data_IF_992234245809
#
_entry.id   IF_992234245809
#
_cell.length_a   1.000
_cell.length_b   1.000
_cell.length_c   1.000
_cell.angle_alpha   90.00
_cell.angle_beta   90.00
_cell.angle_gamma   90.00
#
_symmetry.space_group_name_H-M   'P 1'
#
loop_
_entity.id
_entity.type
_entity.pdbx_description
1 polymer ?
#
# COMPACT_ATOMS: atom_id res chain seq x y z
N UNK A 1 24.78 -25.58 40.11
CA UNK A 1 24.84 -25.93 38.34
C UNK A 1 23.15 -25.67 38.26
N UNK A 2 22.40 -26.66 38.79
CA UNK A 2 20.76 -27.05 38.16
C UNK A 2 20.08 -25.22 38.17
N UNK A 3 20.46 -24.51 39.48
CA UNK A 3 19.68 -23.24 38.95
C UNK A 3 20.45 -22.58 37.89
N UNK A 4 21.45 -22.34 38.15
CA UNK A 4 21.90 -21.34 36.82
C UNK A 4 21.67 -21.64 35.76
N UNK A 5 21.30 -23.13 35.20
CA UNK A 5 21.11 -23.96 34.35
C UNK A 5 19.31 -23.22 33.79
N UNK A 6 18.74 -23.32 34.89
CA UNK A 6 17.35 -23.22 34.72
C UNK A 6 16.96 -21.74 34.55
N UNK A 7 18.09 -21.05 35.29
CA UNK A 7 17.49 -19.31 34.51
C UNK A 7 18.42 -18.83 33.61
N UNK A 8 19.20 -19.47 33.03
CA UNK A 8 19.98 -19.25 31.54
C UNK A 8 18.76 -19.85 30.47
N UNK A 9 18.22 -21.34 30.53
CA UNK A 9 17.02 -21.71 29.75
C UNK A 9 15.72 -20.23 29.79
N UNK A 10 15.51 -19.92 30.67
CA UNK A 10 14.44 -18.85 31.17
C UNK A 10 14.46 -17.84 30.27
N UNK A 11 16.27 -16.92 30.35
CA UNK A 11 16.31 -16.00 29.42
C UNK A 11 16.57 -16.28 27.93
N UNK A 12 17.16 -17.73 27.65
CA UNK A 12 16.91 -17.86 26.41
C UNK A 12 15.18 -17.99 25.49
N UNK A 13 14.45 -18.67 26.46
CA UNK A 13 12.81 -18.80 26.26
C UNK A 13 12.39 -17.21 26.04
N UNK A 14 12.99 -16.43 27.19
CA UNK A 14 12.31 -14.99 27.38
C UNK A 14 12.79 -14.12 25.80
N UNK A 15 14.15 -14.48 25.18
CA UNK A 15 14.40 -13.95 24.17
C UNK A 15 13.96 -14.08 22.87
N UNK A 16 13.47 -15.67 22.86
CA UNK A 16 12.95 -15.66 21.90
C UNK A 16 11.45 -15.50 21.49
N UNK A 17 10.70 -15.38 23.11
CA UNK A 17 9.80 -14.94 22.40
C UNK A 17 9.52 -13.64 22.47
N UNK A 18 10.20 -12.67 22.81
CA UNK A 18 10.67 -11.02 22.38
C UNK A 18 11.09 -11.06 21.21
N UNK A 19 11.76 -12.06 20.45
CA UNK A 19 11.88 -11.60 19.36
C UNK A 19 11.07 -11.85 18.52
N UNK A 20 10.54 -13.33 18.59
CA UNK A 20 9.02 -13.10 18.12
C UNK A 20 7.92 -12.21 18.11
N UNK A 21 7.86 -11.64 18.97
CA UNK A 21 6.40 -10.43 19.57
C UNK A 21 7.26 -9.04 18.45
N UNK A 22 8.01 -8.80 18.99
CA UNK A 22 8.98 -7.90 18.03
C UNK A 22 8.72 -7.65 16.53
N UNK A 23 8.97 -8.85 15.47
CA UNK A 23 8.29 -9.06 14.57
C UNK A 23 7.05 -8.68 14.03
N UNK A 24 6.24 -9.42 14.66
CA UNK A 24 4.86 -9.44 15.03
C UNK A 24 4.09 -8.22 15.01
N UNK A 25 4.77 -7.21 15.89
CA UNK A 25 4.25 -5.95 15.85
C UNK A 25 4.65 -5.10 14.14
N UNK A 26 6.02 -5.23 14.14
CA UNK A 26 6.62 -4.73 12.87
C UNK A 26 5.84 -5.21 11.69
N UNK A 27 5.62 -5.98 11.72
CA UNK A 27 4.50 -6.83 10.32
C UNK A 27 3.08 -6.03 10.46
N UNK A 28 2.49 -5.74 11.73
CA UNK A 28 1.06 -5.23 12.02
C UNK A 28 1.21 -3.92 11.27
N UNK A 29 2.37 -3.11 12.10
CA UNK A 29 2.82 -1.31 11.92
C UNK A 29 2.86 -1.58 10.44
N UNK A 30 3.46 -2.23 9.86
CA UNK A 30 4.54 -1.94 8.07
C UNK A 30 2.75 -2.27 7.45
N UNK A 31 1.82 -3.24 7.78
CA UNK A 31 0.99 -3.62 7.19
C UNK A 31 -0.56 -2.52 6.91
N UNK A 32 -0.42 -2.12 8.59
CA UNK A 32 -1.32 -0.72 8.23
C UNK A 32 -1.07 0.54 8.02
N UNK A 33 0.25 0.79 8.34
CA UNK A 33 0.73 2.25 7.65
C UNK A 33 0.44 1.69 6.13
N UNK A 34 1.18 0.63 5.39
CA UNK A 34 1.26 0.42 4.10
C UNK A 34 -0.33 0.77 3.26
N UNK A 35 -1.13 0.49 4.16
CA UNK A 35 -2.79 -0.13 3.98
C UNK A 35 -3.44 1.36 3.84
N UNK A 36 -3.15 2.32 5.01
CA UNK A 36 -3.23 3.59 5.33
C UNK A 36 -2.85 4.73 4.06
N UNK A 37 -1.86 4.48 3.60
CA UNK A 37 -0.72 5.53 2.98
C UNK A 37 -1.33 4.70 1.36
N UNK A 38 -1.72 4.03 1.25
CA UNK A 38 -2.14 3.41 -0.51
C UNK A 38 -3.77 3.99 -0.72
N UNK A 39 -4.71 4.32 0.85
CA UNK A 39 -6.02 4.60 0.84
C UNK A 39 -5.85 6.22 0.37
N UNK A 40 -4.32 6.95 1.18
CA UNK A 40 -4.97 8.37 1.05
C UNK A 40 -4.32 8.51 -0.60
N UNK A 41 -3.28 7.88 -0.66
CA UNK A 41 -2.66 7.92 -2.18
C UNK A 41 -3.77 7.45 -3.18
N UNK A 42 -5.02 6.57 -3.22
CA UNK A 42 -5.76 6.63 -3.87
C UNK A 42 -6.65 7.78 -4.27
N UNK A 43 -7.24 8.04 -2.96
CA UNK A 43 -7.88 8.97 -2.50
C UNK A 43 -7.59 10.57 -3.19
N UNK A 44 -6.09 10.79 -3.24
CA UNK A 44 -5.57 11.92 -3.82
C UNK A 44 -5.67 11.92 -4.90
N UNK A 45 -5.39 10.43 -5.83
CA UNK A 45 -5.64 10.50 -7.20
C UNK A 45 -6.47 10.60 -7.75
N UNK A 46 -7.73 10.43 -6.77
CA UNK A 46 -8.80 10.31 -7.28
C UNK A 46 -9.20 11.68 -7.82
N UNK A 47 -8.72 12.74 -6.78
CA UNK A 47 -9.18 13.77 -6.96
C UNK A 47 -8.83 15.08 -8.12
N UNK A 48 -7.78 14.13 -8.62
CA UNK A 48 -7.33 14.79 -10.18
C UNK A 48 -8.51 14.82 -11.43
N UNK A 49 -9.82 14.84 -11.31
CA UNK A 49 -10.31 14.75 -12.17
C UNK A 49 -10.22 15.71 -13.53
N UNK A 50 -10.24 15.61 -14.30
CA UNK A 50 -10.87 17.19 -15.69
C UNK A 50 -11.69 17.69 -15.28
N UNK A 51 -11.55 19.17 -15.60
CA UNK A 51 -12.29 20.30 -15.18
C UNK A 51 -13.42 20.40 -16.27
N UNK A 52 -13.03 20.08 -17.45
CA UNK A 52 -13.70 20.14 -18.29
C UNK A 52 -14.78 19.11 -18.75
N UNK A 53 -14.12 17.80 -18.70
CA UNK A 53 -14.90 17.03 -18.50
C UNK A 53 -15.92 16.60 -17.26
N UNK A 54 -16.36 17.43 -16.16
CA UNK A 54 -16.21 17.17 -15.53
C UNK A 54 -17.81 18.38 -15.44
N UNK A 55 -17.49 19.52 -16.52
CA UNK A 55 -18.39 20.41 -16.70
C UNK A 55 -19.62 19.57 -17.65
N UNK A 56 -18.90 18.62 -18.16
CA UNK A 56 -19.56 17.52 -19.34
C UNK A 56 -20.44 16.97 -18.09
N UNK A 57 -20.44 16.75 -17.16
CA UNK A 57 -20.97 15.80 -16.31
C UNK A 57 -20.12 14.07 -16.36
N UNK A 58 -18.94 14.03 -17.20
CA UNK A 58 -18.40 13.19 -17.08
C UNK A 58 -17.33 13.28 -16.26
N UNK A 59 -17.02 12.21 -15.68
CA UNK A 59 -15.53 12.39 -14.34
C UNK A 59 -14.62 11.51 -15.44
N UNK A 60 -13.38 12.15 -15.75
CA UNK A 60 -12.31 11.42 -16.61
C UNK A 60 -11.37 12.01 -15.61
N UNK A 61 -9.99 10.92 -15.08
CA UNK A 61 -9.25 10.91 -14.34
C UNK A 61 -7.96 11.94 -15.43
N UNK A 62 -7.19 13.24 -14.92
CA UNK A 62 -6.01 13.55 -15.75
C UNK A 62 -4.69 13.01 -15.34
N UNK A 63 -4.70 11.66 -15.69
CA UNK A 63 -3.80 10.09 -15.46
C UNK A 63 -2.04 10.78 -14.81
N UNK A 64 -2.21 11.85 -15.43
CA UNK A 64 -0.28 12.25 -15.58
C UNK A 64 -0.49 12.91 -13.85
N UNK A 65 -1.57 14.04 -13.62
CA UNK A 65 -1.83 14.51 -12.30
C UNK A 65 -2.02 13.77 -11.79
N UNK A 66 -2.94 12.63 -11.88
CA UNK A 66 -3.41 10.95 -10.77
C UNK A 66 -2.21 10.51 -10.40
N UNK A 67 -1.26 10.59 -11.05
CA UNK A 67 -0.02 10.01 -10.69
C UNK A 67 0.61 10.71 -9.81
N UNK A 68 1.33 11.77 -10.07
CA UNK A 68 1.76 13.04 -9.54
C UNK A 68 1.17 13.12 -8.00
N UNK A 69 0.12 13.19 -8.17
CA UNK A 69 -0.73 13.54 -6.32
C UNK A 69 -0.60 12.04 -5.75
N UNK A 70 -0.70 10.87 -5.94
CA UNK A 70 -0.65 9.82 -5.68
C UNK A 70 0.84 9.46 -5.59
N UNK A 71 1.60 9.39 -6.17
CA UNK A 71 2.86 9.73 -5.48
C UNK A 71 3.19 10.71 -4.42
N UNK A 72 3.32 11.53 -4.39
CA UNK A 72 3.68 12.76 -3.51
C UNK A 72 2.77 12.45 -2.28
N UNK A 73 1.59 11.87 -1.76
CA UNK A 73 1.16 11.45 -1.26
C UNK A 73 1.69 10.26 -0.17
N UNK A 74 2.03 9.38 -1.23
CA UNK A 74 3.38 8.19 -0.91
C UNK A 74 4.18 8.27 -0.37
N UNK A 75 4.83 9.48 -1.05
CA UNK A 75 6.50 9.68 -0.28
C UNK A 75 6.28 10.75 0.82
N UNK A 76 5.14 11.74 1.29
CA UNK A 76 4.83 12.00 2.59
C UNK A 76 4.72 11.28 3.70
N UNK A 77 3.56 10.06 3.28
CA UNK A 77 3.16 9.26 4.40
C UNK A 77 4.17 7.88 4.53
N UNK A 78 4.97 7.52 3.98
CA UNK A 78 5.63 6.18 3.97
C UNK A 78 7.44 6.85 4.04
N UNK A 79 7.26 8.08 3.97
CA UNK A 79 8.58 8.96 3.66
C UNK A 79 9.72 8.34 2.89
N UNK A 80 9.07 7.71 1.86
CA UNK A 80 9.77 7.20 0.36
C UNK A 80 10.36 8.25 0.04
N UNK A 81 11.10 7.25 -1.10
CA UNK A 81 11.32 8.60 -2.40
C UNK A 81 11.60 8.17 -3.80
N UNK A 82 10.62 8.30 -4.91
CA UNK A 82 11.29 7.98 -6.45
C UNK A 82 12.40 7.74 -6.78
N UNK A 83 12.40 6.55 -6.76
CA UNK A 83 14.06 5.82 -7.76
C UNK A 83 13.67 5.98 -8.90
N UNK A 84 12.46 5.93 -9.27
CA UNK A 84 12.01 5.91 -11.09
C UNK A 84 10.92 5.33 -11.30
N UNK A 85 10.29 5.82 -11.75
CA UNK A 85 9.05 4.68 -12.27
C UNK A 85 8.13 4.33 -11.31
N UNK A 86 7.63 3.27 -10.93
CA UNK A 86 6.80 2.85 -9.89
C UNK A 86 7.91 2.16 -8.52
N UNK A 87 8.82 2.63 -8.26
CA UNK A 87 9.74 1.84 -7.49
C UNK A 87 9.91 3.06 -6.52
N UNK A 88 9.94 2.92 -5.52
CA UNK A 88 10.43 3.80 -4.24
C UNK A 88 11.53 3.56 -3.63
N UNK A 89 12.37 3.86 -3.23
CA UNK A 89 12.82 3.97 -1.79
C UNK A 89 12.86 4.69 -0.66
N UNK A 90 13.36 3.40 0.60
CA UNK A 90 12.83 4.54 1.55
C UNK A 90 13.65 5.71 1.97
N UNK A 91 13.75 6.60 2.79
CA UNK A 91 14.47 7.98 2.96
C UNK A 91 14.94 7.07 4.63
N UNK A 92 15.99 7.25 4.67
CA UNK A 92 16.91 6.97 6.41
C UNK A 92 15.86 7.38 7.80
N UNK A 93 15.26 7.98 7.35
CA UNK A 93 14.11 8.23 8.38
C UNK A 93 12.61 7.35 8.45
N UNK A 94 12.58 6.23 7.38
CA UNK A 94 11.17 5.73 7.02
C UNK A 94 11.46 4.42 8.23
N UNK A 95 10.31 3.69 7.96
CA UNK A 95 9.63 2.30 8.91
C UNK A 95 10.51 1.19 7.52
N UNK A 96 9.82 1.54 6.93
CA UNK A 96 10.82 0.16 5.45
C UNK A 96 12.12 0.57 5.72
N UNK A 97 12.91 -0.75 4.99
CA UNK A 97 14.46 -1.03 4.80
C UNK A 97 14.58 -1.14 3.33
N UNK A 98 13.75 -1.60 2.63
CA UNK A 98 13.65 -2.51 1.38
C UNK A 98 12.66 -1.41 0.56
N UNK A 99 12.90 -1.42 -0.46
CA UNK A 99 12.05 -0.93 -1.80
C UNK A 99 10.43 -1.30 -1.81
N UNK A 100 9.85 0.14 -2.14
CA UNK A 100 8.49 -0.41 -2.32
C UNK A 100 8.06 0.02 -3.84
N UNK A 101 7.16 -0.83 -4.17
CA UNK A 101 6.70 -1.26 -5.37
C UNK A 101 5.72 -1.21 -5.43
N UNK A 102 4.79 -0.17 -6.70
CA UNK A 102 3.38 -0.01 -7.17
C UNK A 102 3.43 -1.22 -7.93
N UNK A 103 2.68 -1.97 -7.82
CA UNK A 103 2.08 -3.46 -8.88
C UNK A 103 1.44 -3.55 -9.71
N UNK A 104 0.22 -2.42 -9.38
CA UNK A 104 -0.86 -2.35 -10.28
C UNK A 104 -1.29 -0.96 -10.13
N UNK A 105 -1.65 0.04 -10.91
CA UNK A 105 -2.47 1.09 -11.12
C UNK A 105 -3.18 1.21 -12.51
N UNK A 106 -4.73 1.44 -12.10
CA UNK A 106 -5.58 1.06 -12.75
C UNK A 106 -7.06 2.21 -13.06
N UNK A 107 -6.81 3.29 -13.55
CA UNK A 107 -7.85 4.39 -13.41
C UNK A 107 -8.92 3.69 -14.68
N UNK A 108 -10.46 3.28 -13.73
CA UNK A 108 -11.27 3.43 -14.13
C UNK A 108 -12.67 4.40 -14.59
N UNK A 109 -12.52 5.01 -15.70
CA UNK A 109 -13.20 6.42 -15.86
C UNK A 109 -14.82 6.07 -16.42
N UNK A 110 -15.62 7.42 -16.90
CA UNK A 110 -16.12 7.85 -17.87
C UNK A 110 -16.15 7.50 -19.23
N UNK A 111 -14.35 7.15 -19.83
CA UNK A 111 -13.60 7.54 -20.97
C UNK A 111 -13.96 6.05 -21.53
N UNK A 112 -13.92 5.16 -20.89
CA UNK A 112 -14.25 3.77 -20.93
C UNK A 112 -15.73 3.62 -20.86
N UNK A 113 -16.26 2.93 -21.66
CA UNK A 113 -17.62 2.75 -21.97
C UNK A 113 -18.11 1.61 -21.71
N UNK A 114 -18.41 1.68 -20.39
CA UNK A 114 -18.93 0.89 -19.18
C UNK A 114 -19.99 1.27 -18.18
N UNK A 115 -20.87 0.43 -18.04
CA UNK A 115 -22.43 1.15 -17.61
C UNK A 115 -21.73 0.69 -16.27
N UNK A 116 -22.01 1.46 -14.70
CA UNK A 116 -21.47 1.22 -14.02
C UNK A 116 -23.25 0.99 -13.19
N UNK A 117 -23.34 -0.39 -12.32
CA UNK A 117 -22.50 -0.85 -11.81
C UNK A 117 -21.90 -1.92 -12.14
N UNK A 118 -20.49 -1.93 -12.44
CA UNK A 118 -19.57 -3.29 -12.65
C UNK A 118 -18.37 -3.53 -11.56
N UNK A 119 -18.45 -5.25 -11.93
CA UNK A 119 -17.62 -6.09 -10.90
C UNK A 119 -16.53 -6.13 -11.74
N UNK A 120 -15.62 -5.27 -10.83
CA UNK A 120 -13.72 -4.98 -10.88
C UNK A 120 -13.29 -6.20 -10.41
N UNK A 121 -12.63 -7.46 -11.31
CA UNK A 121 -11.89 -8.71 -11.26
C UNK A 121 -10.83 -8.59 -11.74
N UNK A 122 -9.65 -8.66 -10.83
CA UNK A 122 -7.98 -8.86 -11.01
C UNK A 122 -7.48 -10.60 -10.33
N UNK A 123 -7.29 -11.31 -11.28
CA UNK A 123 -6.94 -12.54 -10.85
C UNK A 123 -5.63 -12.61 -10.42
N UNK A 124 -4.51 -11.44 -10.87
CA UNK A 124 -3.58 -11.31 -10.61
C UNK A 124 -3.27 -11.23 -8.62
N UNK A 125 -3.90 -10.47 -8.65
CA UNK A 125 -4.08 -9.66 -7.44
C UNK A 125 -4.67 -10.17 -6.19
N UNK A 126 -5.87 -11.41 -6.67
CA UNK A 126 -7.55 -11.60 -5.77
C UNK A 126 -8.03 -10.57 -5.90
N UNK A 127 -8.41 -9.30 -6.17
CA UNK A 127 -9.44 -8.29 -6.16
C UNK A 127 -10.97 -8.39 -6.54
N UNK A 128 -11.54 -8.10 -5.96
CA UNK A 128 -12.98 -8.22 -6.33
C UNK A 128 -13.86 -7.31 -5.71
N UNK A 129 -14.13 -6.20 -5.97
CA UNK A 129 -14.70 -5.58 -6.02
C UNK A 129 -15.74 -4.81 -6.78
N UNK A 130 -17.22 -4.39 -6.83
CA UNK A 130 -17.97 -3.80 -6.96
C UNK A 130 -18.16 -2.43 -7.22
N UNK A 131 -17.40 -2.11 -8.55
CA UNK A 131 -17.85 -0.52 -8.43
C UNK A 131 -19.23 0.36 -9.15
N UNK A 132 -19.37 1.19 -8.11
CA UNK A 132 -20.74 1.73 -8.36
C UNK A 132 -20.17 3.08 -9.51
N UNK A 133 -19.32 3.34 -9.41
CA UNK A 133 -18.67 5.06 -10.27
C UNK A 133 -16.86 4.34 -10.99
N UNK A 134 -16.76 5.84 -11.32
CA UNK A 134 -15.38 6.13 -11.43
C UNK A 134 -14.39 6.03 -10.08
N UNK A 135 -13.40 4.92 -10.46
CA UNK A 135 -12.78 4.46 -9.13
C UNK A 135 -11.20 4.42 -9.62
N UNK A 136 -10.12 4.82 -8.94
CA UNK A 136 -8.48 4.59 -9.01
C UNK A 136 -8.29 3.13 -7.91
N UNK A 137 -7.58 2.27 -8.65
CA UNK A 137 -7.22 0.97 -8.34
C UNK A 137 -5.86 0.72 -7.94
N UNK A 138 -5.03 0.96 -7.13
CA UNK A 138 -3.64 0.73 -6.65
C UNK A 138 -3.38 -0.75 -5.78
N UNK A 139 -2.11 -1.00 -6.12
CA UNK A 139 -1.65 -2.06 -5.32
C UNK A 139 -0.48 -1.91 -4.98
N UNK A 140 0.11 -2.37 -3.56
CA UNK A 140 1.64 -1.66 -3.55
C UNK A 140 1.89 -2.83 -2.83
N UNK A 141 3.07 -3.44 -2.96
CA UNK A 141 3.58 -4.86 -2.47
C UNK A 141 5.39 -3.84 -1.95
N UNK A 142 5.81 -4.22 -0.77
CA UNK A 142 6.86 -3.87 0.01
C UNK A 142 7.26 -5.84 0.55
N UNK A 143 8.69 -5.67 0.94
CA UNK A 143 9.29 -6.13 2.13
C UNK A 143 9.22 -6.05 3.53
N UNK A 144 8.54 -7.12 4.57
CA UNK A 144 8.62 -6.89 6.02
C UNK A 144 9.60 -6.15 6.25
N UNK A 145 9.36 -5.00 7.06
CA UNK A 145 10.67 -4.34 7.73
C UNK A 145 11.17 -5.35 9.22
N UNK A 146 11.36 -6.60 9.05
CA UNK A 146 11.50 -7.30 10.29
C UNK A 146 12.94 -6.95 11.11
N UNK A 147 12.95 -7.35 12.00
CA UNK A 147 14.50 -6.58 13.02
C UNK A 147 14.92 -7.85 12.93
N UNK A 148 14.70 -9.16 13.29
CA UNK A 148 14.99 -10.17 13.14
C UNK A 148 14.79 -11.29 12.12
N UNK A 149 16.81 -11.48 11.69
CA UNK A 149 16.38 -13.04 10.50
C UNK A 149 15.36 -13.80 10.44
N UNK A 150 14.60 -14.18 9.46
CA UNK A 150 13.87 -15.11 9.36
C UNK A 150 13.23 -15.50 7.64
N UNK A 151 12.91 -16.26 7.59
CA UNK A 151 12.22 -16.08 5.91
C UNK A 151 11.78 -14.83 5.74
N UNK A 152 11.94 -14.32 4.22
CA UNK A 152 11.84 -12.69 3.85
C UNK A 152 9.83 -13.18 3.30
N UNK A 153 9.06 -12.00 3.63
CA UNK A 153 7.69 -12.12 3.71
C UNK A 153 7.28 -10.40 3.07
N UNK A 154 6.97 -10.84 1.79
CA UNK A 154 5.92 -9.72 0.87
C UNK A 154 4.70 -9.72 1.77
N UNK A 155 5.03 -8.51 2.07
CA UNK A 155 3.29 -7.74 2.35
C UNK A 155 2.83 -6.87 0.96
N UNK A 156 1.51 -7.48 0.99
CA UNK A 156 0.63 -6.73 -0.28
C UNK A 156 -0.51 -6.36 0.24
N UNK A 157 -0.69 -4.73 -0.23
CA UNK A 157 -1.73 -4.45 -0.19
C UNK A 157 -2.68 -3.58 -1.27
N UNK A 158 -4.00 -3.86 -1.50
CA UNK A 158 -4.54 -3.18 -2.57
C UNK A 158 -5.38 -2.17 -1.40
N UNK A 159 -6.04 -0.87 -2.48
CA UNK A 159 -7.13 -0.24 -2.36
C UNK A 159 -7.22 0.18 -3.23
N UNK A 160 -9.12 0.67 -3.55
CA UNK A 160 -9.78 0.93 -4.34
C UNK A 160 -10.86 2.40 -3.83
N UNK A 161 -10.86 3.46 -4.36
CA UNK A 161 -11.33 4.54 -4.30
C UNK A 161 -12.12 4.85 -5.04
N UNK A 162 -13.71 4.71 -4.90
CA UNK A 162 -14.46 5.21 -5.91
C UNK A 162 -14.90 6.69 -6.09
N UNK A 163 -15.13 7.56 -7.07
CA UNK A 163 -15.34 9.15 -6.66
C UNK A 163 -16.99 9.32 -6.89
N UNK A 164 -17.32 9.68 -5.49
CA UNK A 164 -18.84 9.47 -5.33
C UNK A 164 -19.26 11.10 -6.27
N UNK A 165 -20.26 10.97 -7.24
CA UNK A 165 -21.04 11.48 -7.60
C UNK A 165 -21.85 12.34 -6.48
#
# INVERSE_FOLDING_TARGET
>A
MATTLRSILFVLLFALLMQMQYNLDADKTATRQLKNAIELAVHDAALAVSPLEMAEGRIVFEQSKAIDNLKLSLEENLKIESAGGFVYSPKSNSFYKQDLYISHLEFVDDSITMSYPYTYVNQDYDILETLDGPSVIAVITTESPRWFNGGTSYIRQAAVYEYKK
#
